data_IF_305075851062
#
_entry.id   IF_305075851062
#
_cell.length_a   1.000
_cell.length_b   1.000
_cell.length_c   1.000
_cell.angle_alpha   90.00
_cell.angle_beta   90.00
_cell.angle_gamma   90.00
#
_symmetry.space_group_name_H-M   'P 1'
#
loop_
_entity.id
_entity.type
_entity.pdbx_description
1 polymer ?
#
# COMPACT_ATOMS: atom_id res chain seq x y z
N UNK A 1 5.23 12.58 -12.77
CA UNK A 1 5.59 11.20 -12.37
C UNK A 1 5.96 10.35 -13.54
N UNK A 2 5.29 10.17 -14.84
CA UNK A 2 5.63 9.11 -15.60
C UNK A 2 7.50 9.65 -16.26
N UNK A 3 7.57 10.99 -16.29
CA UNK A 3 9.04 11.27 -16.59
C UNK A 3 10.05 10.63 -15.79
N UNK A 4 9.95 10.46 -14.33
CA UNK A 4 10.57 9.99 -13.11
C UNK A 4 10.69 8.44 -13.42
N UNK A 5 9.43 8.10 -13.63
CA UNK A 5 9.42 6.16 -13.44
C UNK A 5 9.54 5.48 -14.23
N UNK A 6 9.82 6.34 -15.98
CA UNK A 6 9.57 5.95 -17.22
C UNK A 6 8.49 5.05 -17.23
N UNK A 7 7.39 5.28 -16.88
CA UNK A 7 6.56 4.43 -17.01
C UNK A 7 5.05 5.09 -16.93
N UNK A 8 4.11 4.74 -18.04
CA UNK A 8 2.90 4.98 -17.47
C UNK A 8 2.23 5.34 -16.55
N UNK A 9 1.55 6.12 -15.81
CA UNK A 9 0.93 6.31 -14.75
C UNK A 9 -0.49 5.82 -14.89
N UNK A 10 -1.22 4.78 -14.17
CA UNK A 10 -2.32 4.02 -13.96
C UNK A 10 -3.13 4.65 -12.77
N UNK A 11 -4.21 4.95 -13.23
CA UNK A 11 -5.67 5.28 -11.82
C UNK A 11 -6.77 4.81 -12.61
N UNK A 12 -6.90 4.10 -13.56
CA UNK A 12 -8.38 3.33 -13.93
C UNK A 12 -8.03 1.87 -14.73
N UNK A 13 -8.95 1.17 -14.18
CA UNK A 13 -9.22 -0.34 -15.45
C UNK A 13 -8.44 -0.22 -16.78
N UNK A 14 -7.97 -0.98 -17.75
CA UNK A 14 -7.87 -1.07 -18.95
C UNK A 14 -9.05 -1.40 -19.43
N UNK A 15 -9.62 -1.02 -20.96
CA UNK A 15 -10.58 -1.85 -21.42
C UNK A 15 -10.09 -2.94 -22.17
N UNK A 16 -11.31 -4.35 -22.19
CA UNK A 16 -10.95 -5.29 -22.79
C UNK A 16 -10.23 -5.15 -23.84
N UNK A 17 -9.17 -5.85 -24.29
CA UNK A 17 -8.22 -5.83 -25.24
C UNK A 17 -7.07 -4.96 -25.32
N UNK A 18 -7.16 -4.02 -24.01
CA UNK A 18 -5.84 -3.43 -24.52
C UNK A 18 -4.56 -3.82 -23.40
N UNK A 19 -3.23 -3.63 -23.95
CA UNK A 19 -2.43 -4.65 -23.23
C UNK A 19 -1.98 -3.96 -21.86
N UNK A 20 -1.59 -4.89 -20.95
CA UNK A 20 -0.68 -4.49 -19.78
C UNK A 20 0.12 -3.74 -20.25
N UNK A 21 0.50 -2.28 -19.98
CA UNK A 21 1.22 -1.70 -19.66
C UNK A 21 2.65 -1.54 -18.89
N UNK A 22 2.76 -2.45 -17.77
CA UNK A 22 3.69 -2.40 -16.44
C UNK A 22 4.34 -3.71 -16.62
N UNK A 23 5.78 -3.69 -16.46
CA UNK A 23 6.09 -5.46 -16.32
C UNK A 23 5.49 -6.25 -14.82
N UNK A 24 5.85 -7.41 -14.58
CA UNK A 24 5.36 -7.87 -12.78
C UNK A 24 6.22 -7.26 -12.45
N UNK A 25 5.38 -6.79 -11.21
CA UNK A 25 5.88 -5.86 -10.17
C UNK A 25 6.84 -6.84 -9.20
N UNK A 26 8.25 -6.59 -8.73
CA UNK A 26 8.59 -7.90 -7.58
C UNK A 26 8.31 -7.62 -6.41
N UNK A 27 7.98 -6.54 -6.19
CA UNK A 27 7.08 -5.73 -4.80
C UNK A 27 6.45 -4.39 -5.32
N UNK A 28 4.89 -4.75 -4.14
CA UNK A 28 4.11 -3.75 -4.59
C UNK A 28 4.55 -2.58 -3.11
N UNK A 29 4.41 -0.85 -3.54
CA UNK A 29 4.22 -0.15 -2.20
C UNK A 29 3.28 0.67 -1.83
N UNK A 30 2.00 0.48 -0.52
CA UNK A 30 0.98 1.54 -1.18
C UNK A 30 1.46 2.38 -0.18
N UNK A 31 1.30 3.31 0.01
CA UNK A 31 2.00 4.68 0.29
C UNK A 31 1.74 6.45 -0.22
N UNK A 32 0.78 7.03 0.55
CA UNK A 32 0.15 6.80 1.45
C UNK A 32 -1.62 5.69 1.76
N UNK A 33 -1.21 5.06 2.47
CA UNK A 33 -2.52 4.11 2.39
C UNK A 33 -3.80 4.52 3.21
N UNK A 34 -4.49 4.99 2.65
CA UNK A 34 -5.84 5.92 3.49
C UNK A 34 -6.72 4.82 4.20
N UNK A 35 -7.36 5.79 5.35
CA UNK A 35 -8.35 4.55 5.97
C UNK A 35 -9.17 3.78 5.00
N UNK A 36 -9.70 4.06 4.24
CA UNK A 36 -11.13 3.27 2.70
C UNK A 36 -9.99 2.65 2.45
N UNK A 37 -8.94 2.92 1.63
CA UNK A 37 -7.45 1.68 0.90
C UNK A 37 -7.78 0.84 1.77
N UNK A 38 -7.03 0.61 3.28
CA UNK A 38 -7.04 -0.11 4.26
C UNK A 38 -7.93 -0.56 3.97
N UNK A 39 -9.34 -0.51 4.67
CA UNK A 39 -10.71 -1.52 5.20
C UNK A 39 -11.40 -2.16 3.41
N UNK A 40 -11.17 -1.38 2.52
CA UNK A 40 -11.30 -1.92 1.48
C UNK A 40 -10.45 -3.26 0.68
N UNK A 41 -9.20 -2.87 0.72
CA UNK A 41 -8.27 -4.12 0.69
C UNK A 41 -8.87 -5.21 1.77
N UNK A 42 -8.60 -4.82 2.88
CA UNK A 42 -8.62 -6.02 3.80
C UNK A 42 -9.91 -6.67 3.77
N UNK A 43 -11.19 -6.28 2.95
CA UNK A 43 -12.47 -6.36 2.63
C UNK A 43 -12.13 -7.09 1.44
N UNK A 44 -11.49 -7.39 0.40
CA UNK A 44 -11.80 -7.83 -1.01
C UNK A 44 -12.32 -6.89 -1.95
N UNK A 45 -13.06 -5.33 -1.47
CA UNK A 45 -13.70 -4.45 -1.89
C UNK A 45 -12.57 -3.67 -3.48
N UNK A 46 -12.49 -4.19 -4.16
CA UNK A 46 -12.32 -3.90 -5.69
C UNK A 46 -12.62 -2.46 -6.21
N UNK A 47 -13.36 -1.52 -5.78
CA UNK A 47 -13.53 -0.66 -6.79
C UNK A 47 -13.17 0.53 -7.24
N UNK A 48 -11.83 0.48 -6.81
CA UNK A 48 -10.55 1.73 -6.96
C UNK A 48 -9.61 0.71 -7.67
N UNK A 49 -9.13 1.01 -8.95
CA UNK A 49 -8.08 0.65 -9.27
C UNK A 49 -6.65 -0.18 -8.33
N UNK A 50 -6.40 0.99 -7.80
CA UNK A 50 -4.96 0.61 -6.52
C UNK A 50 -5.58 -0.16 -6.02
N UNK A 51 -6.99 -0.41 -5.55
CA UNK A 51 -7.36 -1.45 -4.23
C UNK A 51 -7.31 -2.85 -5.55
N UNK A 52 -8.10 -2.86 -6.13
CA UNK A 52 -7.81 -4.11 -7.34
C UNK A 52 -6.83 -4.10 -7.46
N UNK A 53 -5.48 -3.77 -7.83
CA UNK A 53 -4.29 -4.07 -8.23
C UNK A 53 -3.59 -5.07 -6.91
N UNK A 54 -3.94 -4.83 -5.57
CA UNK A 54 -3.25 -5.11 -4.11
C UNK A 54 -4.05 -5.83 -3.75
N UNK A 55 -5.38 -6.14 -4.14
CA UNK A 55 -6.66 -7.52 -3.76
C UNK A 55 -5.88 -8.43 -4.70
N UNK A 56 -5.35 -8.64 -5.99
CA UNK A 56 -5.34 -9.39 -6.84
C UNK A 56 -3.80 -9.92 -6.10
N UNK A 57 -2.87 -8.82 -6.53
CA UNK A 57 -1.59 -9.31 -6.28
C UNK A 57 -1.34 -10.30 -5.14
N UNK A 58 -1.94 -10.27 -3.69
CA UNK A 58 -2.24 -11.21 -3.10
C UNK A 58 -1.73 -12.56 -3.32
N UNK A 59 -2.71 -12.74 -3.94
CA UNK A 59 -2.77 -14.23 -4.77
C UNK A 59 -2.11 -14.16 -6.32
N UNK A 60 -1.23 -13.50 -6.54
CA UNK A 60 -0.19 -13.68 -7.27
C UNK A 60 1.07 -13.56 -6.59
N UNK A 61 1.05 -13.76 -5.34
CA UNK A 61 2.35 -13.94 -4.38
C UNK A 61 3.38 -12.50 -4.45
N UNK A 62 2.61 -11.38 -4.43
CA UNK A 62 3.60 -10.36 -4.82
C UNK A 62 3.69 -10.10 -3.12
N UNK A 63 5.03 -9.89 -2.94
CA UNK A 63 5.02 -8.88 -2.25
C UNK A 63 4.91 -7.66 -1.60
N UNK A 64 3.93 -7.07 -0.66
CA UNK A 64 4.08 -5.75 -0.49
C UNK A 64 4.20 -5.21 0.99
N UNK A 65 4.42 -4.21 0.82
CA UNK A 65 4.58 -2.94 1.98
C UNK A 65 3.39 -2.13 2.34
N UNK A 66 2.50 -1.80 2.81
CA UNK A 66 1.50 -0.71 2.92
C UNK A 66 1.82 -0.19 4.28
N UNK A 67 1.88 1.66 3.68
CA UNK A 67 2.07 2.28 5.18
C UNK A 67 0.66 3.47 5.22
N UNK A 68 -0.03 3.08 6.24
CA UNK A 68 -1.04 3.92 6.63
C UNK A 68 -0.94 5.45 6.39
N UNK A 69 -2.04 6.08 6.38
CA UNK A 69 -1.95 7.71 6.89
C UNK A 69 -3.35 8.05 7.15
N UNK A 70 -3.67 8.01 8.16
CA UNK A 70 -5.06 7.77 8.54
C UNK A 70 -4.74 8.97 10.18
N UNK A 71 -6.32 9.76 10.36
CA UNK A 71 -5.79 10.77 11.45
C UNK A 71 -6.01 9.61 12.75
N UNK A 72 -6.20 10.25 14.19
CA UNK A 72 -6.44 9.44 15.35
C UNK A 72 -7.97 9.02 15.48
N UNK A 73 -8.58 9.50 15.30
CA UNK A 73 -9.83 9.65 15.30
C UNK A 73 -10.50 8.14 14.39
N UNK A 74 -9.99 7.80 12.98
CA UNK A 74 -9.74 6.71 12.08
C UNK A 74 -9.24 5.51 12.63
N UNK A 75 -8.35 5.74 13.80
CA UNK A 75 -7.33 4.59 14.26
C UNK A 75 -8.03 4.01 15.61
N UNK A 76 -9.27 5.00 16.12
CA UNK A 76 -10.15 4.74 17.06
C UNK A 76 -11.06 3.81 16.44
N UNK A 77 -11.73 3.77 15.23
CA UNK A 77 -12.20 3.08 14.15
C UNK A 77 -12.14 1.65 14.64
N UNK A 78 -12.55 0.69 15.52
CA UNK A 78 -12.65 -1.02 15.47
C UNK A 78 -12.12 -1.78 14.48
N UNK A 79 -12.58 -1.27 13.31
CA UNK A 79 -12.61 -2.08 11.62
C UNK A 79 -11.04 -1.40 11.03
N UNK A 80 -10.44 -0.32 11.39
CA UNK A 80 -9.10 -0.33 11.14
C UNK A 80 -7.67 -1.21 11.77
N UNK A 81 -7.85 -1.34 13.31
CA UNK A 81 -7.09 -2.10 13.67
C UNK A 81 -6.97 -3.77 13.13
N UNK A 82 -8.47 -4.03 13.10
CA UNK A 82 -8.80 -5.34 12.05
C UNK A 82 -7.94 -5.87 11.03
N UNK A 83 -8.55 -4.18 9.86
CA UNK A 83 -7.61 -4.19 8.68
C UNK A 83 -6.59 -4.84 8.75
N UNK A 84 -5.62 -3.40 9.46
CA UNK A 84 -4.36 -3.77 9.71
C UNK A 84 -4.08 -5.41 10.17
N UNK A 85 -4.58 -5.85 10.65
CA UNK A 85 -4.18 -7.24 11.16
C UNK A 85 -4.42 -8.43 10.35
N UNK A 86 -5.69 -8.07 9.24
CA UNK A 86 -5.97 -8.80 8.41
C UNK A 86 -5.43 -8.74 7.10
N UNK A 87 -4.55 -7.39 7.09
CA UNK A 87 -3.78 -7.32 5.79
C UNK A 87 -2.63 -8.40 6.44
N UNK A 88 -1.95 -8.17 7.42
CA UNK A 88 -0.47 -8.62 8.41
C UNK A 88 -1.04 -10.53 7.98
N UNK A 89 -2.02 -11.09 8.59
CA UNK A 89 -2.28 -12.28 7.65
C UNK A 89 -2.31 -13.00 6.84
N UNK A 90 -2.54 -11.56 5.70
CA UNK A 90 -2.87 -12.15 4.33
C UNK A 90 -0.89 -11.49 3.50
N UNK A 91 -0.14 -11.53 4.69
CA UNK A 91 1.09 -11.73 4.37
C UNK A 91 1.96 -9.63 3.92
N UNK A 92 1.16 -9.01 4.08
CA UNK A 92 1.32 -7.63 3.61
C UNK A 92 2.31 -7.22 5.20
N UNK A 93 3.29 -6.64 4.74
CA UNK A 93 4.13 -5.73 5.82
C UNK A 93 3.35 -4.55 5.94
N UNK A 94 2.68 -4.11 7.02
CA UNK A 94 2.18 -2.64 7.50
C UNK A 94 2.71 -2.01 8.38
N UNK A 95 3.19 -1.19 7.84
CA UNK A 95 3.82 -0.20 8.61
C UNK A 95 3.32 0.82 9.38
N UNK A 96 2.65 0.25 10.97
CA UNK A 96 1.78 1.07 11.58
C UNK A 96 1.98 0.70 12.74
N UNK A 97 2.22 1.46 13.54
CA UNK A 97 2.71 1.57 15.41
C UNK A 97 4.03 2.13 15.30
N UNK A 98 4.59 1.07 16.44
CA UNK A 98 6.19 1.19 16.77
C UNK A 98 7.10 1.36 15.26
N UNK A 99 7.97 1.88 14.82
CA UNK A 99 8.50 2.11 13.51
C UNK A 99 7.99 1.88 12.46
N UNK A 100 6.59 2.21 12.41
CA UNK A 100 5.65 2.43 11.33
C UNK A 100 5.02 4.23 11.43
N UNK A 101 4.19 4.11 10.06
CA UNK A 101 3.10 5.14 10.72
C UNK A 101 2.56 5.38 11.71
N UNK A 102 2.58 6.90 13.01
CA UNK A 102 1.57 7.09 13.91
C UNK A 102 0.74 8.07 13.58
N UNK A 103 -0.54 8.16 13.59
CA UNK A 103 -1.29 8.82 13.17
C UNK A 103 -1.16 10.23 14.23
N UNK A 104 -1.86 11.42 13.59
CA UNK A 104 -1.73 12.66 13.36
C UNK A 104 -3.20 12.91 14.36
N UNK A 105 -3.34 13.86 15.09
CA UNK A 105 -4.63 14.22 15.77
C UNK A 105 -5.30 15.13 14.33
N UNK A 106 -6.92 15.10 13.88
CA UNK A 106 -7.29 15.50 13.13
C UNK A 106 -6.89 16.77 12.77
N UNK A 107 -7.01 17.23 11.50
CA UNK A 107 -6.33 18.77 11.39
C UNK A 107 -4.83 18.81 11.48
N UNK A 108 -4.41 18.09 12.44
CA UNK A 108 -3.29 18.51 12.42
C UNK A 108 -2.12 17.44 11.52
N UNK A 109 -2.53 17.08 9.84
CA UNK A 109 -1.88 16.63 9.07
C UNK A 109 -0.55 17.49 8.96
N UNK A 110 0.67 16.49 9.24
CA UNK A 110 2.45 16.90 8.44
C UNK A 110 2.35 16.40 7.53
N UNK A 111 1.84 16.57 6.27
CA UNK A 111 2.49 16.02 5.10
C UNK A 111 3.60 15.77 4.15
N UNK A 112 4.83 16.95 4.65
CA UNK A 112 5.73 16.75 4.72
C UNK A 112 6.70 16.62 5.77
N UNK A 113 6.07 16.35 6.71
CA UNK A 113 6.70 14.96 7.92
C UNK A 113 6.59 13.49 7.73
N UNK A 114 5.51 13.49 6.39
CA UNK A 114 5.18 11.66 6.38
C UNK A 114 6.72 10.86 5.89
N UNK A 115 6.71 9.62 6.49
CA UNK A 115 7.98 9.40 6.71
C UNK A 115 8.25 7.83 5.79
N UNK A 116 8.28 8.77 4.41
CA UNK A 116 8.38 8.26 2.98
C UNK A 116 9.95 6.93 3.00
N UNK A 117 11.24 7.52 3.90
CA UNK A 117 12.11 6.58 4.02
C UNK A 117 11.76 4.94 4.74
N UNK A 118 10.57 4.96 5.53
CA UNK A 118 10.14 3.36 5.74
C UNK A 118 9.65 2.73 5.27
N UNK A 119 8.97 2.93 3.74
CA UNK A 119 8.16 2.27 2.86
C UNK A 119 9.40 2.07 1.85
N UNK A 120 10.64 2.80 1.64
CA UNK A 120 11.42 2.83 1.05
C UNK A 120 12.59 1.32 2.01
N UNK A 121 12.74 1.66 2.34
CA UNK A 121 13.66 0.69 3.08
C UNK A 121 12.96 -0.50 3.26
N UNK A 122 11.99 -0.61 3.66
CA UNK A 122 11.04 -2.08 3.63
C UNK A 122 10.83 -2.74 2.17
N UNK A 123 10.96 -1.68 0.96
CA UNK A 123 10.82 -2.40 -0.23
C UNK A 123 12.52 -2.68 -0.39
N UNK A 124 13.38 -1.58 -0.20
CA UNK A 124 14.95 -1.88 -0.40
C UNK A 124 15.30 -3.91 0.56
N UNK A 125 14.65 -3.95 1.49
CA UNK A 125 14.76 -5.54 2.08
C UNK A 125 14.54 -6.52 1.53
N UNK A 126 13.16 -6.24 0.75
CA UNK A 126 12.10 -7.16 -0.19
C UNK A 126 12.97 -7.28 -1.29
N UNK A 127 13.32 -6.47 -2.29
CA UNK A 127 13.95 -6.69 -3.11
C UNK A 127 15.57 -7.19 -2.84
N UNK A 128 16.36 -7.41 -1.68
CA UNK A 128 17.40 -7.25 -1.37
C UNK A 128 17.68 -9.10 -0.65
N UNK A 129 16.36 -9.01 -0.34
CA UNK A 129 15.79 -10.76 0.22
C UNK A 129 15.46 -11.77 -1.29
N UNK A 130 15.64 -11.29 -2.53
CA UNK A 130 14.85 -12.20 -3.75
C UNK A 130 15.88 -12.22 -4.54
N UNK A 131 16.90 -11.43 -3.96
CA UNK A 131 18.60 -11.42 -5.30
C UNK A 131 19.03 -12.52 -4.50
N UNK A 132 19.31 -13.47 -5.31
CA UNK A 132 20.52 -14.57 -4.82
C UNK A 132 22.03 -13.60 -4.76
N UNK A 133 22.93 -14.42 -3.99
CA UNK A 133 24.03 -13.56 -3.71
C UNK A 133 25.23 -14.09 -4.81
#
# INVERSE_FOLDING_TARGET
MERITGHPVRSVYKLPGEPDVWPKADVIAVAPATFNTVNAWALGITRDFVVGVVAEGIGKDIPMVAMPCVNAAYAQHRQFERSVAELREMGVRVLYGEGGFVPNQPGQGKPHAYPWHLVLDAVEEIVAARQPP
#
